data_IF_802196689520
#
_entry.id   IF_802196689520
#
_cell.length_a   1.000
_cell.length_b   1.000
_cell.length_c   1.000
_cell.angle_alpha   90.00
_cell.angle_beta   90.00
_cell.angle_gamma   90.00
#
_symmetry.space_group_name_H-M   'P 1'
#
loop_
_entity.id
_entity.type
_entity.pdbx_description
1 polymer ?
#
# COMPACT_ATOMS: atom_id res chain seq x y z
N UNK A 1 15.21 10.21 31.13
CA UNK A 1 15.49 8.94 31.14
C UNK A 1 13.77 8.46 30.88
N UNK A 2 13.69 7.96 29.77
CA UNK A 2 12.27 7.42 29.53
C UNK A 2 12.46 5.89 30.34
N UNK A 3 11.70 5.14 30.76
CA UNK A 3 11.51 3.77 31.38
C UNK A 3 10.50 3.50 31.26
N UNK A 4 10.08 2.30 30.41
CA UNK A 4 8.75 1.52 30.12
C UNK A 4 8.47 -0.40 30.51
N UNK A 5 8.08 -0.22 31.99
CA UNK A 5 7.98 -1.74 32.67
C UNK A 5 7.01 -2.78 31.88
N UNK A 6 5.87 -1.28 30.92
CA UNK A 6 5.55 -2.77 31.05
C UNK A 6 5.68 -3.12 29.44
N UNK A 7 6.09 -2.16 28.69
CA UNK A 7 6.41 -2.45 27.59
C UNK A 7 7.70 -3.96 27.91
N UNK A 8 8.74 -3.69 28.91
CA UNK A 8 9.82 -4.69 29.35
C UNK A 8 9.47 -6.20 29.24
N UNK A 9 8.26 -6.05 30.51
CA UNK A 9 7.32 -7.16 30.61
C UNK A 9 6.82 -8.10 29.56
N UNK A 10 6.13 -7.05 28.41
CA UNK A 10 5.20 -7.54 27.45
C UNK A 10 6.58 -8.41 26.04
N UNK A 11 7.52 -7.38 26.09
CA UNK A 11 9.32 -7.56 24.94
C UNK A 11 9.59 -9.22 26.02
N UNK A 12 9.90 -9.34 26.96
CA UNK A 12 10.27 -10.18 27.78
C UNK A 12 9.71 -11.73 27.88
N UNK A 13 8.28 -11.56 27.34
CA UNK A 13 7.03 -12.65 27.56
C UNK A 13 7.14 -13.17 25.50
N UNK A 14 7.45 -12.10 25.01
CA UNK A 14 7.80 -12.42 23.66
C UNK A 14 8.65 -13.19 23.54
N UNK A 15 9.78 -12.98 24.30
CA UNK A 15 11.17 -13.28 24.06
C UNK A 15 11.06 -14.93 24.46
N UNK A 16 10.46 -15.85 25.41
CA UNK A 16 10.40 -16.48 26.50
C UNK A 16 9.16 -17.58 26.05
N UNK A 17 8.32 -17.07 25.29
CA UNK A 17 7.07 -17.49 24.80
C UNK A 17 6.80 -17.62 22.92
N UNK A 18 7.22 -16.82 22.43
CA UNK A 18 7.29 -16.46 20.67
C UNK A 18 5.70 -15.83 20.67
N UNK A 19 5.20 -15.68 19.79
CA UNK A 19 4.09 -15.01 19.17
C UNK A 19 2.51 -15.52 20.30
N UNK A 20 2.82 -16.50 20.76
CA UNK A 20 1.76 -16.86 21.64
C UNK A 20 1.35 -15.87 22.50
N UNK A 21 2.48 -15.53 23.25
CA UNK A 21 2.53 -14.23 24.32
C UNK A 21 1.57 -13.20 23.79
N UNK A 22 1.42 -12.86 22.34
CA UNK A 22 0.57 -11.77 21.69
C UNK A 22 -0.73 -11.84 21.66
N UNK A 23 -0.72 -13.30 21.13
CA UNK A 23 -2.14 -13.76 20.05
C UNK A 23 -3.14 -14.52 21.76
N UNK A 24 -2.66 -15.16 22.64
CA UNK A 24 -3.34 -16.13 23.42
C UNK A 24 -3.36 -15.68 24.89
N UNK A 25 -3.31 -16.26 25.61
CA UNK A 25 -3.78 -15.37 27.50
C UNK A 25 -3.84 -14.63 27.41
N UNK A 26 -2.47 -13.79 28.75
CA UNK A 26 -3.11 -12.39 29.52
C UNK A 26 -3.14 -10.99 28.57
N UNK A 27 -2.45 -11.17 27.00
CA UNK A 27 -1.96 -9.35 26.41
C UNK A 27 -3.28 -9.74 25.80
N UNK A 28 -4.00 -10.75 25.00
CA UNK A 28 -5.35 -10.49 24.18
C UNK A 28 -6.09 -9.91 25.40
N UNK A 29 -6.47 -10.42 26.79
CA UNK A 29 -7.29 -10.76 27.81
C UNK A 29 -7.24 -9.13 27.98
N UNK A 30 -6.25 -8.52 28.34
CA UNK A 30 -5.79 -7.01 28.51
C UNK A 30 -6.33 -6.13 27.53
N UNK A 31 -6.16 -6.25 26.17
CA UNK A 31 -6.44 -5.30 25.25
C UNK A 31 -8.12 -5.61 24.66
N UNK A 32 -8.45 -6.86 25.49
CA UNK A 32 -10.25 -6.87 25.14
C UNK A 32 -10.96 -6.35 26.31
N UNK A 33 -10.55 -7.00 27.38
CA UNK A 33 -11.06 -6.04 28.58
C UNK A 33 -11.06 -4.58 28.18
N UNK A 34 -9.63 -3.89 28.11
CA UNK A 34 -9.84 -1.94 27.54
C UNK A 34 -10.44 -1.72 26.63
N UNK A 35 -10.12 -2.63 25.45
CA UNK A 35 -11.27 -2.03 24.24
C UNK A 35 -12.91 -1.78 24.45
N UNK A 36 -13.16 -3.03 25.03
CA UNK A 36 -15.03 -3.28 25.89
C UNK A 36 -15.28 -2.61 26.48
N UNK A 37 -14.06 -1.96 27.39
CA UNK A 37 -14.71 -0.78 28.30
C UNK A 37 -15.13 0.77 27.86
N UNK A 38 -14.51 0.43 26.58
CA UNK A 38 -14.88 1.53 25.67
C UNK A 38 -16.07 1.61 24.65
N UNK A 39 -16.63 0.43 24.34
CA UNK A 39 -17.63 0.13 23.82
C UNK A 39 -17.34 -0.97 22.11
N UNK A 40 -15.85 -1.14 22.31
CA UNK A 40 -15.56 -1.49 21.04
C UNK A 40 -15.30 -3.14 21.13
N UNK A 41 -15.44 -4.09 19.66
CA UNK A 41 -15.68 -4.95 19.30
C UNK A 41 -14.31 -6.18 19.63
N UNK A 42 -13.11 -5.63 19.71
CA UNK A 42 -11.90 -6.42 19.81
C UNK A 42 -12.36 -7.46 20.91
N UNK A 43 -12.40 -8.88 20.73
CA UNK A 43 -12.25 -9.90 21.66
C UNK A 43 -11.30 -10.87 21.85
N UNK A 44 -10.67 -11.48 22.85
CA UNK A 44 -9.74 -12.40 22.59
C UNK A 44 -10.18 -13.70 21.62
N UNK A 45 -11.25 -14.07 21.29
CA UNK A 45 -11.44 -14.78 20.01
C UNK A 45 -10.18 -14.26 18.51
N UNK A 46 -10.65 -13.09 18.25
CA UNK A 46 -10.26 -12.50 17.32
C UNK A 46 -8.52 -12.47 17.33
N UNK A 47 -7.99 -12.54 18.21
CA UNK A 47 -6.60 -12.63 18.59
C UNK A 47 -6.20 -14.25 18.33
N UNK A 48 -7.33 -15.08 18.27
CA UNK A 48 -6.97 -16.80 18.24
C UNK A 48 -6.75 -16.93 16.76
N UNK A 49 -7.99 -16.18 16.21
CA UNK A 49 -8.26 -16.01 14.83
C UNK A 49 -7.28 -15.73 13.83
N UNK A 50 -6.43 -14.84 14.22
CA UNK A 50 -5.97 -13.68 13.67
C UNK A 50 -4.25 -14.77 12.99
N UNK A 51 -4.00 -14.45 11.47
CA UNK A 51 -3.06 -15.35 10.99
C UNK A 51 -2.38 -14.22 10.18
N UNK A 52 -1.10 -14.73 9.98
CA UNK A 52 -0.33 -13.34 8.64
C UNK A 52 -0.30 -14.16 7.91
N UNK A 53 -0.51 -13.51 6.15
CA UNK A 53 -0.06 -14.17 4.97
C UNK A 53 1.06 -13.95 4.49
N UNK A 54 1.58 -15.08 4.04
CA UNK A 54 2.82 -15.15 3.09
C UNK A 54 1.93 -14.44 1.40
N UNK A 55 2.13 -13.78 1.01
CA UNK A 55 2.10 -13.20 -0.34
C UNK A 55 3.13 -13.03 -1.43
N UNK A 56 2.53 -13.19 -2.27
CA UNK A 56 3.58 -13.08 -3.94
C UNK A 56 3.71 -11.61 -4.22
N UNK A 57 5.03 -10.90 -3.97
CA UNK A 57 5.13 -9.77 -4.29
C UNK A 57 4.90 -9.50 -5.70
N UNK A 58 3.73 -8.02 -5.92
CA UNK A 58 3.24 -7.64 -7.84
C UNK A 58 4.53 -6.57 -7.52
N UNK A 59 4.89 -6.49 -9.09
CA UNK A 59 6.30 -5.83 -9.18
C UNK A 59 6.07 -5.19 -10.84
N UNK A 60 6.88 -4.24 -11.47
CA UNK A 60 6.69 -4.07 -12.75
C UNK A 60 8.33 -3.50 -12.90
N UNK A 61 8.26 -4.24 -14.38
CA UNK A 61 9.55 -3.28 -15.01
C UNK A 61 10.07 -2.26 -15.34
N UNK A 62 11.00 -1.22 -14.88
CA UNK A 62 10.56 0.61 -15.24
C UNK A 62 11.76 0.81 -15.39
N UNK A 63 12.20 0.85 -16.64
CA UNK A 63 13.62 0.78 -17.61
C UNK A 63 14.82 0.17 -17.18
N UNK A 64 14.42 -1.49 -17.68
CA UNK A 64 15.31 -2.60 -17.31
C UNK A 64 15.64 -2.89 -15.65
N UNK A 65 14.83 -2.03 -14.56
CA UNK A 65 14.79 -2.53 -13.13
C UNK A 65 13.63 -2.98 -12.83
N UNK A 66 13.28 -4.62 -12.41
CA UNK A 66 12.26 -4.72 -11.52
C UNK A 66 11.79 -3.72 -10.43
N UNK A 67 10.85 -3.09 -10.40
CA UNK A 67 10.43 -2.34 -8.60
C UNK A 67 9.33 -3.44 -8.14
N UNK A 68 9.37 -3.91 -7.28
CA UNK A 68 8.85 -4.86 -6.53
C UNK A 68 7.73 -4.12 -4.95
N UNK A 69 6.94 -4.60 -4.95
CA UNK A 69 6.12 -4.09 -4.00
C UNK A 69 4.74 -4.54 -3.25
N UNK A 70 4.59 -5.05 -1.64
CA UNK A 70 3.16 -5.95 -1.53
C UNK A 70 2.43 -5.73 -2.56
N UNK A 71 1.58 -6.68 -2.21
CA UNK A 71 0.24 -6.61 -2.88
C UNK A 71 -0.97 -6.23 -2.50
N UNK A 72 -2.13 -5.75 -3.07
CA UNK A 72 -3.12 -5.40 -2.08
C UNK A 72 -3.81 -6.29 -0.71
N UNK A 73 -4.15 -6.48 0.39
CA UNK A 73 -4.74 -4.86 0.94
C UNK A 73 -3.41 -3.39 0.70
N UNK A 74 -2.22 -3.63 0.64
CA UNK A 74 -1.09 -2.57 0.63
C UNK A 74 -1.51 -1.87 -0.78
N UNK A 75 -0.98 -0.46 -0.71
CA UNK A 75 -1.12 0.65 -1.38
C UNK A 75 0.04 0.63 -2.17
N UNK A 76 1.29 -0.68 -2.30
CA UNK A 76 2.28 -0.29 -2.86
C UNK A 76 1.75 -0.18 -4.65
N UNK A 77 0.83 -0.40 -5.25
CA UNK A 77 0.66 -0.91 -6.41
C UNK A 77 0.58 0.77 -7.27
N UNK A 78 0.08 1.39 -6.23
CA UNK A 78 -0.02 3.12 -6.91
C UNK A 78 1.82 3.27 -7.17
N UNK A 79 2.57 3.02 -6.66
CA UNK A 79 3.98 3.71 -6.84
C UNK A 79 4.44 2.95 -8.03
N UNK A 80 3.80 1.48 -8.66
CA UNK A 80 3.82 0.77 -10.06
C UNK A 80 2.95 1.26 -11.00
N UNK A 81 1.86 1.36 -10.52
CA UNK A 81 1.12 2.21 -11.60
C UNK A 81 1.70 3.91 -11.67
N UNK A 82 2.64 4.44 -11.43
CA UNK A 82 2.65 5.48 -11.33
C UNK A 82 3.87 6.12 -12.18
N UNK A 83 5.13 4.62 -11.99
CA UNK A 83 6.20 4.39 -12.85
C UNK A 83 6.19 4.18 -13.83
N UNK A 84 4.79 3.12 -14.01
CA UNK A 84 4.73 2.87 -15.81
C UNK A 84 3.47 3.81 -16.25
N UNK A 85 3.39 5.09 -15.62
CA UNK A 85 2.59 5.93 -16.49
C UNK A 85 3.74 6.84 -17.16
N UNK A 86 4.71 7.08 -15.95
CA UNK A 86 5.85 8.05 -16.04
C UNK A 86 6.74 7.40 -17.26
N UNK A 87 7.14 6.07 -17.73
CA UNK A 87 7.78 5.79 -17.92
C UNK A 87 7.81 5.69 -19.69
N UNK A 88 6.49 6.42 -20.15
CA UNK A 88 5.91 7.08 -21.65
C UNK A 88 6.82 8.43 -22.20
N UNK A 89 7.96 8.86 -21.27
CA UNK A 89 8.55 10.17 -21.40
C UNK A 89 9.68 10.02 -21.08
N UNK A 90 11.21 10.06 -21.86
CA UNK A 90 12.23 10.16 -21.72
C UNK A 90 12.31 11.31 -20.58
N UNK A 91 12.86 10.74 -19.02
CA UNK A 91 13.41 12.03 -17.91
C UNK A 91 14.70 12.23 -17.78
N UNK A 92 15.46 11.21 -18.39
CA UNK A 92 16.83 11.55 -18.01
C UNK A 92 17.88 11.79 -19.98
N UNK A 93 16.86 11.29 -21.04
CA UNK A 93 17.44 12.41 -22.04
C UNK A 93 17.00 13.25 -22.80
N UNK A 94 15.64 13.77 -22.35
CA UNK A 94 14.53 14.48 -22.75
C UNK A 94 15.53 15.96 -22.58
N UNK A 95 15.23 16.87 -23.93
CA UNK A 95 14.93 18.40 -23.61
C UNK A 95 13.72 18.66 -23.12
N UNK A 96 13.09 18.29 -22.16
CA UNK A 96 12.10 18.74 -21.42
C UNK A 96 12.66 19.19 -20.24
N UNK A 97 11.96 20.04 -19.79
CA UNK A 97 12.19 21.31 -18.49
C UNK A 97 11.90 20.69 -17.55
N UNK A 98 12.98 20.41 -16.45
CA UNK A 98 12.89 20.12 -15.10
C UNK A 98 11.46 20.19 -14.10
N UNK A 99 10.93 21.16 -14.42
CA UNK A 99 9.52 21.63 -13.48
C UNK A 99 8.17 20.75 -14.42
N UNK A 100 8.32 20.50 -15.98
CA UNK A 100 7.70 19.48 -16.67
C UNK A 100 7.70 18.36 -16.22
N UNK A 101 9.20 17.97 -16.21
CA UNK A 101 8.86 16.91 -15.38
C UNK A 101 8.50 16.44 -14.23
N UNK A 102 9.12 17.72 -13.16
CA UNK A 102 8.07 17.22 -11.83
C UNK A 102 6.80 17.19 -12.19
N UNK A 103 5.78 17.75 -12.93
CA UNK A 103 4.59 18.14 -13.42
C UNK A 103 4.42 16.73 -13.98
N UNK A 104 4.73 15.52 -14.76
CA UNK A 104 4.96 14.63 -15.21
C UNK A 104 4.59 13.73 -13.70
N UNK A 105 5.17 13.32 -12.98
CA UNK A 105 5.83 12.60 -12.03
C UNK A 105 4.47 13.19 -10.58
N UNK A 106 4.06 14.53 -10.96
CA UNK A 106 2.96 14.60 -9.89
C UNK A 106 1.57 14.18 -10.12
N UNK A 107 1.40 14.53 -11.37
CA UNK A 107 -0.13 13.70 -12.81
C UNK A 107 -0.36 12.53 -12.25
N UNK A 108 0.90 11.60 -12.65
CA UNK A 108 1.02 10.22 -12.52
C UNK A 108 0.56 9.47 -11.32
N UNK A 109 1.22 10.65 -10.69
CA UNK A 109 1.07 9.91 -8.67
C UNK A 109 -0.28 9.95 -8.49
N UNK A 110 -0.99 11.16 -8.64
CA UNK A 110 -2.75 11.46 -8.63
C UNK A 110 -3.18 10.61 -9.13
N UNK A 111 -2.94 9.90 -10.58
CA UNK A 111 -3.73 9.08 -11.04
C UNK A 111 -3.42 7.77 -10.37
N UNK A 112 -2.67 7.05 -10.31
CA UNK A 112 -2.42 5.96 -9.20
C UNK A 112 -2.81 6.50 -7.82
N UNK A 113 -3.17 7.09 -7.18
CA UNK A 113 -3.55 7.47 -5.98
C UNK A 113 -4.92 6.92 -6.40
N UNK A 114 -5.64 7.58 -7.17
CA UNK A 114 -6.85 7.41 -7.49
C UNK A 114 -7.43 5.95 -7.84
N UNK A 115 -6.92 5.71 -8.70
CA UNK A 115 -7.30 4.10 -9.22
C UNK A 115 -6.51 3.06 -8.08
N UNK A 116 -5.88 3.44 -6.82
CA UNK A 116 -5.59 2.76 -5.32
C UNK A 116 -6.66 2.72 -5.00
N UNK A 117 -7.32 4.08 -4.72
CA UNK A 117 -8.34 4.40 -3.97
C UNK A 117 -9.59 4.03 -4.03
N UNK A 118 -9.68 3.55 -5.15
CA UNK A 118 -10.78 2.58 -5.92
C UNK A 118 -10.95 1.26 -6.04
N UNK A 119 -9.68 0.70 -6.30
CA UNK A 119 -9.37 -0.68 -6.17
C UNK A 119 -8.82 -1.31 -5.09
N UNK A 120 -8.14 -0.57 -4.42
CA UNK A 120 -7.11 -1.66 -3.20
C UNK A 120 -8.06 -1.58 -2.57
N UNK A 121 -8.71 -3.24 -2.48
CA UNK A 121 -9.05 -4.10 -1.22
C UNK A 121 -8.50 -5.19 -0.56
N UNK A 122 -8.83 -6.01 0.43
CA UNK A 122 -8.63 -7.47 0.75
C UNK A 122 -8.67 -8.34 -0.20
N UNK A 123 -8.03 -8.45 -1.03
CA UNK A 123 -8.09 -9.69 -2.30
C UNK A 123 -8.85 -10.55 -1.64
N UNK A 124 -9.34 -11.56 -0.56
CA UNK A 124 -9.99 -12.69 -0.52
C UNK A 124 -11.29 -12.45 -0.48
N UNK A 125 -11.80 -10.63 -0.59
CA UNK A 125 -12.96 -10.62 -0.71
C UNK A 125 -13.51 -10.07 -2.03
N UNK A 126 -12.62 -9.06 -2.71
CA UNK A 126 -12.76 -8.38 -3.91
C UNK A 126 -12.18 -9.15 -4.90
N UNK A 127 -12.16 -9.14 -6.14
CA UNK A 127 -10.85 -9.68 -7.39
C UNK A 127 -10.58 -7.93 -7.95
N UNK A 128 -9.15 -7.62 -7.49
CA UNK A 128 -8.43 -6.88 -8.02
C UNK A 128 -8.10 -7.49 -9.47
N UNK A 129 -8.12 -6.19 -9.91
CA UNK A 129 -7.39 -6.33 -11.73
C UNK A 129 -5.73 -5.97 -11.80
N UNK A 130 -5.17 -6.55 -11.11
CA UNK A 130 -3.77 -6.37 -11.00
C UNK A 130 -3.40 -5.95 -11.95
N UNK A 131 -2.93 -7.37 -13.36
CA UNK A 131 -2.32 -7.32 -14.17
C UNK A 131 -2.94 -6.17 -15.48
N UNK A 132 -4.19 -5.60 -15.25
CA UNK A 132 -4.36 -4.67 -16.16
C UNK A 132 -4.20 -3.42 -15.62
N UNK A 133 -4.02 -3.07 -14.32
CA UNK A 133 -3.58 -1.64 -13.94
C UNK A 133 -1.86 -1.59 -13.84
N UNK A 134 -1.62 -2.79 -13.70
CA UNK A 134 -0.04 -2.79 -14.14
C UNK A 134 0.76 -2.71 -15.73
N UNK A 135 -0.62 -3.29 -16.42
CA UNK A 135 0.05 -2.92 -17.85
C UNK A 135 0.30 -1.76 -18.58
N UNK A 136 1.27 -1.84 -19.67
CA UNK A 136 1.79 -0.88 -20.10
C UNK A 136 0.97 0.07 -21.64
N UNK A 137 -0.01 -0.62 -21.75
CA UNK A 137 -0.82 -0.28 -22.58
C UNK A 137 -2.38 0.31 -21.71
N UNK A 138 -2.50 0.36 -20.60
CA UNK A 138 -3.49 0.68 -19.58
C UNK A 138 -2.73 2.29 -19.11
N UNK A 139 -1.10 2.13 -18.73
CA UNK A 139 -0.04 2.97 -18.47
C UNK A 139 -0.51 4.03 -19.20
N UNK A 140 -0.16 3.57 -20.82
CA UNK A 140 0.13 4.60 -22.04
C UNK A 140 -1.73 5.63 -22.18
N UNK A 141 -2.43 5.13 -22.07
CA UNK A 141 -4.03 5.37 -21.70
C UNK A 141 -4.10 6.27 -20.74
N UNK A 142 -3.79 6.00 -19.15
CA UNK A 142 -3.84 6.94 -18.25
C UNK A 142 -2.62 8.61 -18.69
N UNK A 143 -1.52 8.02 -19.23
CA UNK A 143 -0.51 8.58 -19.42
C UNK A 143 -1.21 10.07 -20.49
N UNK A 144 -1.49 9.70 -21.44
CA UNK A 144 -2.61 10.87 -22.31
C UNK A 144 -3.34 11.67 -21.58
N UNK A 145 -3.81 10.87 -20.16
CA UNK A 145 -5.09 12.18 -19.79
C UNK A 145 -3.88 13.26 -19.08
N UNK A 146 -2.76 13.63 -18.70
CA UNK A 146 -2.13 14.36 -18.54
C UNK A 146 -1.69 15.25 -19.77
N UNK A 147 -2.16 16.88 -18.79
CA UNK A 147 -2.31 17.69 -20.23
C UNK A 147 -0.69 18.79 -19.46
N UNK A 148 -0.10 19.08 -20.60
CA UNK A 148 1.64 19.76 -20.13
C UNK A 148 1.44 21.20 -19.70
N UNK A 149 -0.13 21.68 -19.90
CA UNK A 149 0.44 23.32 -19.23
C UNK A 149 -0.48 23.06 -18.42
N UNK A 150 -1.11 22.50 -17.52
CA UNK A 150 -2.11 22.31 -16.25
C UNK A 150 -2.11 21.34 -16.13
N UNK A 151 -2.48 22.29 -13.67
CA UNK A 151 -2.72 20.10 -13.09
C UNK A 151 -4.10 20.10 -13.02
N UNK A 152 -4.28 18.64 -13.04
CA UNK A 152 -5.50 18.39 -12.70
C UNK A 152 -5.98 18.53 -11.40
N UNK A 153 -7.12 18.82 -11.08
CA UNK A 153 -7.47 18.49 -9.42
C UNK A 153 -8.18 17.55 -8.87
N UNK A 154 -8.58 16.97 -9.71
CA UNK A 154 -9.14 15.64 -10.11
C UNK A 154 -9.05 14.60 -11.08
N UNK A 155 -8.63 13.43 -10.75
CA UNK A 155 -8.86 12.23 -12.20
C UNK A 155 -10.01 11.64 -11.70
N UNK A 156 -10.42 10.79 -12.48
CA UNK A 156 -11.59 9.70 -12.37
C UNK A 156 -10.93 8.38 -11.82
N UNK A 157 -11.40 7.63 -11.40
CA UNK A 157 -10.88 6.19 -11.56
C UNK A 157 -10.72 5.82 -13.36
N UNK A 158 -9.50 4.82 -13.31
CA UNK A 158 -9.37 4.77 -14.74
C UNK A 158 -10.30 2.81 -14.79
N UNK A 159 -10.64 2.60 -15.78
CA UNK A 159 -11.69 1.20 -16.36
C UNK A 159 -13.17 1.62 -15.57
#
# INVERSE_FOLDING_TARGET
>A
KVVLPDLNRTLKGISENGISYIYEGIIPEKISEYVQKFNGWLCEEDFSLHSSSWVRPISSNYRGYDVWECPPNGQGIAALIALNIVENIDLVNSDIDHVLQLHYKIEAMKIAFQDALWYVADPEKVNIPIQELLSKSYAKKRFNEIKEDSSSREYKRGN
#
